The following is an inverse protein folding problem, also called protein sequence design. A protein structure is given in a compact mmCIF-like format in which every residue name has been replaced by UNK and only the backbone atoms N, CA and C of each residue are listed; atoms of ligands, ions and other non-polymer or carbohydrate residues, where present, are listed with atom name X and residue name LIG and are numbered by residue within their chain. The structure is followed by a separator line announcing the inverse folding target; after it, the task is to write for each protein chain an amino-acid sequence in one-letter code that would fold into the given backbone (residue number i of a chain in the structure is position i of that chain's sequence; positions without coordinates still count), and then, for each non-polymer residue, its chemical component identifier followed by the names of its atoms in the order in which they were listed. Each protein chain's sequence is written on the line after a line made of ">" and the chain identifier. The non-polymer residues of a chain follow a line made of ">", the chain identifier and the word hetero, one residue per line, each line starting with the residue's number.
data_IF_504513657081
#
_entry.id   IF_504513657081
#
_cell.length_a   1.000
_cell.length_b   1.000
_cell.length_c   1.000
_cell.angle_alpha   90.00
_cell.angle_beta   90.00
_cell.angle_gamma   90.00
#
_symmetry.space_group_name_H-M   'P 1'
#
loop_
_entity.id
_entity.type
_entity.pdbx_description
1 polymer ?
#
# COMPACT_ATOMS: atom_id res chain seq x y z
N UNK A 1 -31.42 -1.10 -10.03
CA UNK A 1 -30.89 -0.03 -9.70
C UNK A 1 -29.72 -0.26 -8.95
N UNK A 2 -28.98 0.93 -9.50
CA UNK A 2 -27.72 1.20 -9.06
C UNK A 2 -27.04 1.11 -7.72
N UNK A 3 -26.90 0.52 -6.96
CA UNK A 3 -26.37 1.14 -5.77
C UNK A 3 -24.66 1.96 -5.60
N UNK A 4 -25.07 2.71 -5.54
CA UNK A 4 -23.89 3.58 -5.54
C UNK A 4 -22.82 3.27 -4.14
N UNK A 5 -21.46 3.52 -4.10
CA UNK A 5 -20.82 2.46 -3.01
C UNK A 5 -20.82 3.94 -2.49
N UNK A 6 -20.58 3.35 -0.77
CA UNK A 6 -20.64 4.66 -0.10
C UNK A 6 -19.01 4.91 0.06
N UNK A 7 -18.82 6.23 1.14
CA UNK A 7 -17.32 6.31 1.29
C UNK A 7 -16.51 5.17 1.69
N UNK A 8 -16.96 4.83 2.48
CA UNK A 8 -15.96 3.72 3.66
C UNK A 8 -15.77 2.10 2.14
N UNK A 9 -16.99 1.93 1.67
CA UNK A 9 -16.82 0.36 1.07
C UNK A 9 -16.05 1.40 -0.48
N UNK A 10 -16.00 2.52 -0.75
CA UNK A 10 -14.76 2.88 -1.76
C UNK A 10 -13.66 2.70 -1.15
N UNK A 11 -12.98 3.43 -0.08
CA UNK A 11 -11.96 3.43 0.77
C UNK A 11 -11.31 1.89 0.28
N UNK A 12 -12.01 0.83 1.36
CA UNK A 12 -11.59 -0.67 1.59
C UNK A 12 -11.26 -1.24 -0.27
N UNK A 13 -12.34 -1.00 -1.29
CA UNK A 13 -11.77 -0.76 -2.55
C UNK A 13 -10.53 -0.68 -3.27
N UNK A 14 -10.54 0.75 -3.09
CA UNK A 14 -9.14 1.34 -3.38
C UNK A 14 -8.07 0.52 -2.37
N UNK A 15 -8.26 0.33 -1.18
CA UNK A 15 -7.17 -0.55 -0.73
C UNK A 15 -6.85 -1.57 -1.07
N UNK A 16 -8.15 -2.66 -1.38
CA UNK A 16 -7.97 -4.32 -1.70
C UNK A 16 -7.43 -4.00 -3.38
N UNK A 17 -7.75 -2.31 -4.19
CA UNK A 17 -7.06 -3.49 -5.38
C UNK A 17 -5.76 -3.00 -5.09
N UNK A 18 -5.29 -1.80 -4.44
CA UNK A 18 -3.96 -1.80 -4.78
C UNK A 18 -3.02 -3.00 -3.77
N UNK A 19 -3.86 -3.78 -2.69
CA UNK A 19 -2.84 -4.82 -2.84
C UNK A 19 -2.66 -6.10 -3.46
N UNK A 20 -4.13 -5.85 -4.19
CA UNK A 20 -3.78 -6.71 -5.42
C UNK A 20 -2.84 -6.81 -6.19
N UNK A 21 -2.74 -5.59 -6.96
CA UNK A 21 -1.72 -5.09 -7.78
C UNK A 21 -0.52 -5.00 -7.61
N UNK A 22 -0.20 -5.09 -5.93
CA UNK A 22 1.12 -4.65 -5.89
C UNK A 22 1.76 -6.09 -4.90
N UNK A 23 0.50 -6.52 -4.42
CA UNK A 23 1.18 -7.30 -3.78
C UNK A 23 0.53 -8.80 -3.77
N UNK A 24 -0.17 -9.10 -4.52
CA UNK A 24 -1.65 -10.43 -5.08
C UNK A 24 -1.10 -11.75 -4.97
N UNK A 25 0.42 -12.08 -5.19
CA UNK A 25 0.70 -13.41 -5.81
C UNK A 25 1.99 -13.37 -4.63
N UNK A 26 1.72 -12.36 -3.33
CA UNK A 26 2.88 -12.17 -1.95
C UNK A 26 2.15 -13.11 -0.85
N UNK A 27 2.90 -13.69 -0.01
CA UNK A 27 2.03 -14.40 1.10
C UNK A 27 0.66 -13.36 1.74
N UNK A 28 0.35 -14.10 2.98
CA UNK A 28 -0.98 -13.19 3.80
C UNK A 28 0.26 -11.77 4.45
N UNK A 29 1.49 -12.33 4.96
CA UNK A 29 2.36 -11.31 5.17
C UNK A 29 2.65 -10.05 4.80
N UNK A 30 2.78 -10.25 3.39
CA UNK A 30 3.50 -9.52 1.88
C UNK A 30 2.09 -8.80 1.69
N UNK A 31 1.02 -8.78 2.38
CA UNK A 31 -0.52 -8.16 1.74
C UNK A 31 -0.66 -7.35 2.84
N UNK A 32 -0.73 -7.71 4.16
CA UNK A 32 -0.78 -7.13 5.34
C UNK A 32 0.02 -5.71 5.28
N UNK A 33 1.40 -6.18 4.96
CA UNK A 33 2.76 -5.04 5.34
C UNK A 33 2.29 -4.35 3.78
N UNK A 34 1.79 -4.61 3.09
CA UNK A 34 1.63 -3.26 1.72
C UNK A 34 -0.02 -2.63 2.48
N UNK A 35 -0.59 -3.45 3.03
CA UNK A 35 -1.80 -2.23 3.93
C UNK A 35 -1.21 -1.43 4.52
N UNK A 36 -0.27 -1.94 5.08
CA UNK A 36 -0.01 -0.77 6.42
C UNK A 36 0.92 0.08 6.01
N UNK A 37 1.92 0.09 4.96
CA UNK A 37 2.12 0.95 4.16
C UNK A 37 1.40 2.24 3.94
N UNK A 38 -0.03 1.45 3.21
CA UNK A 38 -1.19 2.66 2.65
C UNK A 38 -1.73 3.27 3.57
N UNK A 39 -1.87 2.41 4.20
CA UNK A 39 -2.16 3.33 5.69
C UNK A 39 -1.99 4.29 6.39
N UNK A 40 -0.35 4.00 6.59
CA UNK A 40 0.70 4.55 7.30
C UNK A 40 0.70 5.87 6.50
N UNK A 41 0.75 6.02 5.00
CA UNK A 41 0.73 7.15 3.98
C UNK A 41 -0.38 8.14 4.17
N UNK A 42 -1.66 7.63 4.43
CA UNK A 42 -2.59 8.44 4.86
C UNK A 42 -2.56 9.42 6.11
N UNK A 43 -1.68 8.96 7.11
CA UNK A 43 -1.50 9.88 8.15
C UNK A 43 0.27 10.81 8.75
N UNK A 44 0.97 10.34 7.26
CA UNK A 44 2.06 11.54 7.24
C UNK A 44 2.13 12.27 6.28
N UNK A 45 2.44 13.43 7.24
CA UNK A 45 2.83 14.76 6.30
C UNK A 45 2.97 14.84 4.73
N UNK A 46 2.45 15.35 3.79
CA UNK A 46 2.72 15.59 2.62
C UNK A 46 2.12 14.34 1.71
N UNK A 47 1.06 13.65 2.36
CA UNK A 47 0.65 12.36 1.47
C UNK A 47 -1.40 12.72 1.84
N UNK A 48 -1.97 12.64 0.83
CA UNK A 48 -3.41 12.60 0.75
C UNK A 48 -3.75 12.09 2.32
N UNK A 49 -4.82 12.28 3.11
CA UNK A 49 -5.64 11.86 3.94
C UNK A 49 -6.04 10.66 3.85
N UNK A 50 -6.37 10.27 2.56
CA UNK A 50 -7.95 9.20 2.18
C UNK A 50 -6.65 7.74 1.50
N UNK A 51 -6.82 6.88 1.92
CA UNK A 51 -6.82 5.72 1.17
C UNK A 51 -7.05 5.79 -0.62
N UNK A 52 -7.96 6.12 -0.80
CA UNK A 52 -8.05 6.19 -2.59
C UNK A 52 -7.11 7.53 -2.72
N UNK A 53 -7.26 8.86 -2.14
CA UNK A 53 -5.78 9.43 -2.97
C UNK A 53 -4.56 8.90 -2.65
N UNK A 54 -4.40 8.28 -1.67
CA UNK A 54 -3.15 7.49 -1.46
C UNK A 54 -2.62 6.87 -2.69
N UNK A 55 -3.90 5.90 -2.70
CA UNK A 55 -3.22 4.81 -4.03
C UNK A 55 -3.38 5.57 -5.30
N UNK A 56 -4.22 6.83 -5.40
CA UNK A 56 -4.21 7.31 -7.18
C UNK A 56 -3.33 8.71 -6.91
N UNK A 57 -2.14 8.80 -6.21
CA UNK A 57 -1.39 9.80 -6.00
C UNK A 57 -0.50 9.66 -7.49
N UNK A 58 -0.35 11.48 -7.13
CA UNK A 58 0.82 11.37 -9.06
C UNK A 58 1.32 12.67 -8.29
N UNK A 59 3.26 12.29 -8.24
CA UNK A 59 4.05 13.11 -8.39
C UNK A 59 4.39 13.42 -9.90
N UNK A 60 4.56 14.99 -9.95
CA UNK A 60 5.46 15.09 -11.37
C UNK A 60 4.59 14.59 -12.28
N UNK A 61 3.58 14.13 -12.29
CA UNK A 61 2.72 13.33 -13.44
C UNK A 61 2.85 12.06 -13.36
N UNK A 62 3.70 11.24 -12.31
CA UNK A 62 4.24 9.76 -12.32
C UNK A 62 3.64 9.11 -11.40
N UNK A 63 2.58 7.69 -11.05
CA UNK A 63 1.93 7.28 -10.56
C UNK A 63 2.88 6.98 -9.25
N UNK A 64 2.51 7.02 -7.83
CA UNK A 64 3.23 6.58 -6.66
C UNK A 64 2.94 5.20 -6.97
N UNK A 65 2.14 4.51 -7.06
CA UNK A 65 1.61 2.88 -7.27
C UNK A 65 1.59 2.70 -9.13
N UNK A 66 2.35 2.27 -9.32
CA UNK A 66 2.71 2.59 -10.84
C UNK A 66 1.55 1.76 -11.65
N UNK A 67 0.67 1.06 -11.07
CA UNK A 67 -0.37 -0.21 -11.48
C UNK A 67 -1.58 1.20 -11.98
N UNK A 68 -1.71 1.83 -11.33
CA UNK A 68 -3.09 3.00 -11.43
C UNK A 68 -2.65 3.76 -12.53
N UNK A 69 -1.65 4.20 -12.80
CA UNK A 69 -1.07 4.57 -14.34
C UNK A 69 -0.76 3.79 -15.59
N UNK A 70 -0.82 2.51 -15.26
CA UNK A 70 -0.52 1.68 -16.61
C UNK A 70 -2.48 0.64 -16.52
N UNK A 71 -2.06 0.38 -18.31
CA UNK A 71 -3.81 -0.59 -18.07
C UNK A 71 -3.48 -1.89 -17.29
N UNK A 72 -3.41 -1.81 -16.43
CA UNK A 72 -3.37 -3.55 -15.41
C UNK A 72 -4.43 -4.42 -16.20
N UNK A 73 -3.74 -5.86 -15.71
CA UNK A 73 -4.96 -7.15 -16.37
C UNK A 73 -6.16 -6.99 -15.06
N UNK A 74 -7.31 -6.66 -15.59
CA UNK A 74 -8.24 -7.04 -14.93
C UNK A 74 -8.49 -8.12 -13.97
N UNK A 75 -8.83 -7.42 -12.83
CA UNK A 75 -9.04 -8.45 -11.78
C UNK A 75 -9.92 -9.63 -11.72
N UNK A 76 -9.20 -10.72 -11.28
CA UNK A 76 -10.24 -11.98 -11.44
C UNK A 76 -10.44 -12.22 -9.92
N UNK A 77 -11.83 -11.53 -9.54
CA UNK A 77 -12.80 -11.74 -8.58
C UNK A 77 -13.13 -13.21 -8.18
N UNK A 78 -12.58 -14.18 -8.70
CA UNK A 78 -13.10 -15.77 -8.24
C UNK A 78 -11.65 -15.72 -8.45
N UNK A 79 -10.43 -15.51 -7.56
CA UNK A 79 -9.04 -15.81 -7.38
C UNK A 79 -9.06 -15.65 -5.95
N UNK A 80 -8.14 -16.39 -5.30
CA UNK A 80 -7.55 -16.65 -4.02
C UNK A 80 -7.04 -15.48 -3.80
N UNK A 81 -6.37 -14.95 -4.97
CA UNK A 81 -5.24 -13.17 -4.44
C UNK A 81 -6.26 -12.32 -4.01
N UNK A 82 -7.36 -11.94 -5.04
CA UNK A 82 -8.09 -11.01 -4.57
C UNK A 82 -9.01 -11.57 -3.50
N UNK A 83 -9.40 -12.19 -3.21
CA UNK A 83 -10.53 -12.52 -1.97
C UNK A 83 -9.71 -12.20 -0.85
N UNK A 84 -8.38 -12.37 -0.89
CA UNK A 84 -7.59 -12.52 0.15
C UNK A 84 -7.05 -11.17 0.48
N UNK A 85 -6.59 -10.18 -1.03
CA UNK A 85 -6.67 -8.99 -0.60
C UNK A 85 -7.96 -8.03 -0.25
N UNK A 86 -9.04 -8.65 -0.60
CA UNK A 86 -10.40 -7.75 -0.57
C UNK A 86 -10.24 -8.05 1.37
N UNK A 87 -10.22 -9.38 1.62
CA UNK A 87 -9.97 -9.66 3.54
C UNK A 87 -9.41 -8.82 3.92
N UNK A 88 -7.94 -8.31 3.61
CA UNK A 88 -6.89 -7.78 3.89
C UNK A 88 -7.32 -6.61 4.22
N UNK A 89 -7.91 -5.70 3.08
CA UNK A 89 -8.45 -4.43 3.45
C UNK A 89 -9.75 -4.29 4.71
N UNK A 90 -10.64 -5.35 4.29
CA UNK A 90 -11.54 -4.89 5.35
C UNK A 90 -10.92 -4.88 6.86
N UNK A 91 -9.99 -5.76 7.30
CA UNK A 91 -9.32 -5.89 8.55
C UNK A 91 -8.61 -4.72 8.65
N UNK A 92 -7.72 -3.91 7.79
CA UNK A 92 -7.41 -2.73 8.31
C UNK A 92 -8.42 -1.34 7.99
N UNK A 93 -9.93 -1.29 7.23
CA UNK A 93 -10.77 -0.46 7.39
C UNK A 93 -11.43 -0.48 8.23
N UNK A 94 -12.04 -1.92 8.41
CA UNK A 94 -13.11 -1.93 9.23
C UNK A 94 -13.31 -2.25 10.16
N UNK A 95 -11.52 -3.61 10.53
CA UNK A 95 -11.79 -3.97 11.98
C UNK A 95 -10.71 -3.32 12.80
N UNK A 96 -9.85 -2.14 11.66
CA UNK A 96 -8.71 -1.28 12.69
C UNK A 96 -7.86 -1.90 12.82
N UNK A 97 -7.85 -3.13 12.01
CA UNK A 97 -6.12 -3.95 12.67
C UNK A 97 -5.30 -3.24 12.34
N UNK A 98 -3.78 -3.35 12.77
CA UNK A 98 -2.60 -3.23 12.06
C UNK A 98 -1.82 -4.12 12.24
N UNK A 99 -0.26 -3.87 11.36
CA UNK A 99 0.91 -5.04 11.23
C UNK A 99 1.81 -4.43 11.99
N UNK A 100 2.19 -5.42 13.09
CA UNK A 100 3.01 -4.89 14.06
C UNK A 100 4.80 -4.98 13.46
N UNK A 101 4.74 -5.65 12.59
CA UNK A 101 5.84 -5.48 11.66
C UNK A 101 6.88 -4.33 11.73
N UNK A 102 5.70 -3.46 11.40
CA UNK A 102 5.88 -2.13 10.38
C UNK A 102 5.21 -1.39 11.46
N UNK A 103 6.79 -0.14 11.77
CA UNK A 103 6.21 0.99 12.93
C UNK A 103 5.30 2.20 11.37
N UNK A 104 4.96 3.07 12.20
CA UNK A 104 3.86 4.04 11.42
C UNK A 104 4.78 4.75 10.71
N UNK A 105 5.88 5.13 10.51
CA UNK A 105 6.72 5.58 9.78
C UNK A 105 7.57 5.19 8.34
N UNK A 106 6.81 3.67 8.55
CA UNK A 106 7.19 2.70 7.60
C UNK A 106 6.51 3.35 5.54
N UNK A 107 7.01 3.92 5.21
CA UNK A 107 6.16 4.49 4.11
C UNK A 107 6.30 4.45 2.86
N UNK A 108 7.70 3.59 1.99
CA UNK A 108 7.92 3.23 1.30
C UNK A 108 8.39 1.50 0.96
N UNK A 109 8.12 1.03 0.06
CA UNK A 109 8.88 -0.25 -0.34
C UNK A 109 8.81 -0.29 -1.69
N UNK A 110 10.19 -1.58 -2.02
CA UNK A 110 10.32 -1.68 -3.17
C UNK A 110 10.65 -3.59 -3.27
N UNK A 111 10.52 -4.06 -4.61
CA UNK A 111 10.91 -5.80 -4.76
C UNK A 111 11.84 -5.88 -4.54
N UNK A 112 12.52 -7.03 -4.28
CA UNK A 112 14.12 -7.23 -3.56
C UNK A 112 15.10 -6.93 -4.87
N UNK A 113 14.35 -7.23 -5.93
CA UNK A 113 14.84 -7.72 -7.50
C UNK A 113 15.25 -5.81 -8.16
N UNK A 114 14.39 -4.71 -7.26
CA UNK A 114 14.50 -3.16 -8.22
C UNK A 114 15.77 -2.88 -8.02
N UNK A 115 16.46 -2.73 -8.56
CA UNK A 115 17.77 -1.38 -8.53
C UNK A 115 17.20 0.02 -7.79
N UNK A 116 17.60 0.25 -6.76
CA UNK A 116 17.04 1.40 -5.75
C UNK A 116 17.69 2.71 -5.71
N UNK A 117 17.55 4.12 -6.16
CA UNK A 117 18.61 5.00 -6.04
C UNK A 117 17.99 6.15 -5.12
N UNK A 118 17.33 6.02 -4.52
CA UNK A 118 16.74 6.77 -3.16
C UNK A 118 17.10 6.48 -1.57
N UNK A 119 17.99 5.37 -1.82
CA UNK A 119 18.15 4.52 -0.94
C UNK A 119 19.01 5.85 0.74
N UNK A 120 19.44 7.01 -0.18
CA UNK A 120 20.21 7.73 0.85
C UNK A 120 19.41 8.44 1.60
N UNK A 121 18.09 8.69 1.48
CA UNK A 121 17.31 9.42 1.96
C UNK A 121 16.16 8.22 2.92
N UNK A 122 16.29 6.98 2.58
CA UNK A 122 15.31 6.23 4.02
C UNK A 122 16.09 5.45 4.44
N UNK A 123 15.77 5.03 5.70
CA UNK A 123 16.42 3.45 6.91
C UNK A 123 15.47 2.27 5.87
N UNK A 124 16.57 1.09 5.43
CA UNK A 124 15.43 -0.13 5.48
C UNK A 124 15.07 -0.57 7.18
N UNK A 125 13.91 -0.78 7.10
CA UNK A 125 13.21 -1.16 8.24
C UNK A 125 13.27 -2.70 8.28
N UNK A 126 12.54 -3.51 7.44
CA UNK A 126 12.89 -5.07 7.29
C UNK A 126 11.99 -5.35 5.50
N UNK A 127 12.17 -6.07 5.51
CA UNK A 127 11.67 -6.99 4.41
C UNK A 127 10.64 -8.10 4.91
N UNK A 128 9.82 -8.30 3.71
CA UNK A 128 8.62 -9.42 4.26
C UNK A 128 8.34 -9.47 2.30
N UNK A 129 8.35 -10.90 2.48
CA UNK A 129 8.34 -11.64 1.33
C UNK A 129 9.58 -11.14 -0.05
N UNK A 130 8.82 -10.67 -0.89
CA UNK A 130 9.72 -10.26 -1.99
C UNK A 130 10.04 -8.60 -1.81
N UNK A 131 9.52 -7.65 -0.50
CA UNK A 131 9.58 -6.55 -0.48
C UNK A 131 10.28 -5.79 0.57
N UNK A 132 11.33 -5.00 0.65
CA UNK A 132 11.76 -4.17 0.95
C UNK A 132 10.91 -2.88 1.85
N UNK A 133 11.47 -2.93 2.99
CA UNK A 133 10.30 -1.81 3.54
C UNK A 133 10.91 -0.39 4.30
N UNK A 134 10.60 0.41 4.03
CA UNK A 134 11.71 1.58 4.15
C UNK A 134 10.86 2.81 4.87
N UNK A 135 11.61 3.45 5.61
CA UNK A 135 11.03 4.94 6.47
C UNK A 135 12.53 5.81 6.49
N UNK A 136 11.50 6.78 6.98
CA UNK A 136 12.97 8.15 6.50
C UNK A 136 13.80 8.13 7.71
N UNK A 137 14.90 8.62 7.09
CA UNK A 137 15.56 8.91 7.88
C UNK A 137 15.57 9.97 8.96
N UNK A 138 15.96 9.50 10.50
CA UNK A 138 15.50 10.60 11.05
C UNK A 138 16.56 11.85 11.01
N UNK A 139 16.10 13.19 11.11
CA UNK A 139 17.01 14.50 10.74
C UNK A 139 17.80 14.31 12.33
N UNK A 140 18.86 14.49 12.20
CA UNK A 140 20.07 14.60 13.47
C UNK A 140 19.72 16.36 13.52
N UNK A 141 18.90 16.81 14.30
CA UNK A 141 19.32 18.26 14.75
C UNK A 141 20.43 18.11 15.52
N UNK A 142 21.47 19.05 15.05
CA UNK A 142 22.66 19.40 15.39
C UNK A 142 22.12 21.27 15.81
#
# INVERSE_FOLDING_TARGET
>A
VFSNLSFADNQVMCLAKNIYYEAGAESFDGKLAVAQVTINRTKYDGYPSTVCGVVKQKRNGTCQFSWFCQEPKPINKKSKNWKDSLHVANLFLTYKMSYDKLSEDVIFFHTVSSPFTWVKRYQKHTTVGNHIFYKPKKKINT
#
